data_IF_470303950972
#
_entry.id   IF_470303950972
#
_cell.length_a   1.000
_cell.length_b   1.000
_cell.length_c   1.000
_cell.angle_alpha   90.00
_cell.angle_beta   90.00
_cell.angle_gamma   90.00
#
_symmetry.space_group_name_H-M   'P 1'
#
loop_
_entity.id
_entity.type
_entity.pdbx_description
1 polymer ?
#
# COMPACT_ATOMS: atom_id res chain seq x y z
N UNK A 1 -5.04 -15.75 1.06
CA UNK A 1 -4.13 -16.42 0.75
C UNK A 1 -3.24 -15.16 1.07
N UNK A 2 -2.14 -15.43 1.69
CA UNK A 2 -1.60 -14.38 2.40
C UNK A 2 0.72 -14.51 1.35
N UNK A 3 0.72 -13.02 1.05
CA UNK A 3 2.48 -13.03 0.18
C UNK A 3 3.18 -13.77 0.98
N UNK A 4 4.19 -14.59 0.75
CA UNK A 4 5.06 -15.31 1.30
C UNK A 4 6.24 -14.35 1.96
N UNK A 5 6.45 -13.05 0.99
CA UNK A 5 7.46 -11.94 0.52
C UNK A 5 7.24 -11.11 0.34
N UNK A 6 8.18 -10.18 0.51
CA UNK A 6 7.79 -8.49 -0.43
C UNK A 6 7.75 -8.85 -1.53
N UNK A 7 6.57 -8.04 -2.29
CA UNK A 7 7.05 -7.62 -3.42
C UNK A 7 7.12 -6.24 -4.05
N UNK A 8 7.69 -6.07 -5.06
CA UNK A 8 7.93 -4.61 -5.89
C UNK A 8 7.94 -5.01 -7.05
N UNK A 9 7.25 -3.39 -7.33
CA UNK A 9 6.63 -3.19 -8.94
C UNK A 9 7.29 -1.77 -9.25
N UNK A 10 7.36 -1.30 -10.32
CA UNK A 10 7.85 -0.07 -11.00
C UNK A 10 6.97 0.31 -11.98
N UNK A 11 6.54 1.62 -11.70
CA UNK A 11 5.90 1.72 -13.08
C UNK A 11 6.40 3.45 -13.42
N UNK A 12 6.65 3.50 -14.80
CA UNK A 12 6.27 4.89 -15.08
C UNK A 12 5.56 5.41 -16.03
N UNK A 13 4.26 6.35 -15.79
CA UNK A 13 3.48 7.01 -16.63
C UNK A 13 3.71 8.22 -17.01
N UNK A 14 4.01 9.17 -17.99
CA UNK A 14 4.36 10.29 -18.17
C UNK A 14 6.05 10.27 -17.28
N UNK A 15 5.41 11.87 -16.99
CA UNK A 15 6.74 12.46 -15.83
C UNK A 15 6.79 11.86 -14.72
N UNK A 16 5.51 11.12 -14.13
CA UNK A 16 5.43 9.92 -13.03
C UNK A 16 6.31 9.15 -13.13
N UNK A 17 6.97 8.68 -11.47
CA UNK A 17 7.54 7.31 -11.42
C UNK A 17 6.60 6.95 -10.16
N UNK A 18 6.39 5.64 -10.08
CA UNK A 18 5.47 4.77 -9.19
C UNK A 18 6.01 4.07 -8.13
N UNK A 19 6.67 3.53 -7.38
CA UNK A 19 7.22 2.69 -6.83
C UNK A 19 6.21 1.73 -5.63
N UNK A 20 5.67 0.76 -5.92
CA UNK A 20 4.89 -0.27 -5.03
C UNK A 20 5.72 -1.29 -4.39
N UNK A 21 5.08 -1.37 -3.51
CA UNK A 21 5.81 -2.22 -2.41
C UNK A 21 4.36 -3.67 -1.42
N UNK A 22 4.47 -4.88 -2.00
CA UNK A 22 3.53 -5.55 -1.37
C UNK A 22 3.98 -6.06 -0.24
N UNK A 23 3.73 -6.04 0.95
CA UNK A 23 4.32 -6.76 2.31
C UNK A 23 3.49 -7.72 3.45
N UNK A 24 4.01 -8.97 3.08
CA UNK A 24 3.43 -9.69 4.04
C UNK A 24 3.78 -8.81 5.76
N UNK A 25 2.28 -8.68 6.06
CA UNK A 25 1.90 -7.99 7.43
C UNK A 25 0.88 -8.74 8.55
N UNK A 26 1.51 -8.78 9.64
CA UNK A 26 0.30 -9.86 10.59
C UNK A 26 -0.30 -9.18 11.83
N UNK A 27 -0.01 -7.32 11.66
CA UNK A 27 -0.69 -6.54 12.68
C UNK A 27 -0.87 -4.98 11.79
N UNK A 28 -1.72 -4.14 12.72
CA UNK A 28 -1.24 -2.94 12.02
C UNK A 28 -0.27 -1.87 12.46
N UNK A 29 0.45 -2.71 13.07
CA UNK A 29 1.89 -2.11 13.83
C UNK A 29 2.48 -2.24 13.16
N UNK A 30 3.18 -3.42 12.24
CA UNK A 30 3.36 -3.58 11.52
C UNK A 30 3.09 -2.88 9.89
N UNK A 31 2.23 -2.94 9.34
CA UNK A 31 1.81 -2.21 8.53
C UNK A 31 2.04 -0.89 8.77
N UNK A 32 2.46 -0.19 9.80
CA UNK A 32 2.18 1.41 10.37
C UNK A 32 4.12 1.57 10.14
N UNK A 33 4.64 0.52 10.66
CA UNK A 33 5.97 0.55 10.50
C UNK A 33 6.78 0.65 8.75
N UNK A 34 5.94 -0.38 8.20
CA UNK A 34 6.25 -0.92 7.10
C UNK A 34 6.00 0.88 6.60
N UNK A 35 5.09 1.49 6.58
CA UNK A 35 4.25 2.74 6.02
C UNK A 35 5.92 3.67 6.38
N UNK A 36 5.78 3.91 7.35
CA UNK A 36 7.16 4.91 7.89
C UNK A 36 8.41 4.72 7.66
N UNK A 37 8.78 3.64 7.21
CA UNK A 37 9.96 2.73 6.83
C UNK A 37 9.78 3.58 5.09
N UNK A 38 8.87 3.39 4.74
CA UNK A 38 8.97 3.49 2.90
C UNK A 38 8.59 5.11 2.59
N UNK A 39 7.88 5.46 3.56
CA UNK A 39 7.73 7.25 3.61
C UNK A 39 9.11 7.81 3.96
N UNK A 40 9.91 7.26 4.34
CA UNK A 40 11.64 7.93 4.94
C UNK A 40 12.29 7.03 3.75
N UNK A 41 12.10 5.73 2.84
CA UNK A 41 12.82 5.90 1.94
C UNK A 41 12.89 6.56 1.04
N UNK A 42 11.66 6.78 0.50
CA UNK A 42 10.90 7.48 -0.61
C UNK A 42 10.55 9.53 0.12
N UNK A 43 11.49 10.02 0.73
CA UNK A 43 11.32 10.99 1.54
C UNK A 43 11.15 12.31 0.35
N UNK A 44 11.60 12.20 -0.91
CA UNK A 44 11.33 13.12 -1.45
C UNK A 44 10.12 12.96 -2.68
N UNK A 45 9.19 11.77 -2.31
CA UNK A 45 8.13 11.16 -3.12
C UNK A 45 7.15 12.32 -3.16
N UNK A 46 6.31 12.80 -3.49
CA UNK A 46 5.05 13.90 -3.54
C UNK A 46 4.11 13.06 -2.57
N UNK A 47 3.61 12.16 -3.05
CA UNK A 47 2.91 11.18 -2.04
C UNK A 47 3.15 9.68 -1.86
N UNK A 48 2.66 9.35 -0.38
CA UNK A 48 3.21 7.80 -0.14
C UNK A 48 2.03 7.75 0.06
N UNK A 49 0.85 6.81 -0.66
CA UNK A 49 -0.31 6.55 -0.93
C UNK A 49 -0.18 5.16 -0.07
N UNK A 50 -1.62 4.28 0.31
CA UNK A 50 -1.15 3.14 1.04
C UNK A 50 -2.65 2.40 0.91
N UNK A 51 -2.65 1.14 1.57
CA UNK A 51 -4.06 0.38 1.53
C UNK A 51 -3.41 -1.23 2.16
N UNK A 52 -4.28 -1.73 3.26
CA UNK A 52 -3.74 -2.90 4.06
C UNK A 52 -5.23 -3.68 4.39
N UNK A 53 -4.90 -4.97 4.50
CA UNK A 53 -5.88 -5.83 4.68
C UNK A 53 -5.45 -6.73 5.37
N UNK A 54 -5.59 -6.56 6.96
CA UNK A 54 -5.38 -7.58 7.75
C UNK A 54 -6.22 -8.78 8.55
N UNK A 55 -6.38 -10.01 8.70
CA UNK A 55 -7.36 -10.83 9.20
C UNK A 55 -8.36 -11.20 8.38
N UNK A 56 -9.80 -11.84 8.56
CA UNK A 56 -10.21 -12.70 7.54
C UNK A 56 -11.82 -11.75 8.11
N UNK A 57 -12.62 -11.70 6.97
CA UNK A 57 -14.25 -11.89 7.12
C UNK A 57 -14.31 -10.46 8.18
N UNK A 58 -15.56 -10.33 8.73
CA UNK A 58 -15.92 -9.09 9.36
C UNK A 58 -15.00 -8.56 10.02
N UNK A 59 -13.61 -9.07 10.54
CA UNK A 59 -12.90 -8.66 11.79
C UNK A 59 -11.49 -8.68 10.84
N UNK A 60 -11.90 -8.13 9.84
CA UNK A 60 -10.62 -7.84 8.87
C UNK A 60 -9.67 -5.98 9.17
N UNK A 61 -8.65 -6.01 9.86
CA UNK A 61 -8.62 -4.36 10.18
C UNK A 61 -8.12 -4.50 8.39
N UNK A 62 -9.03 -3.03 7.70
CA UNK A 62 -9.03 -2.87 6.95
C UNK A 62 -8.83 -1.11 7.00
N UNK A 63 -8.01 -0.66 6.03
CA UNK A 63 -7.39 0.82 5.83
C UNK A 63 -7.25 1.58 4.88
N UNK A 64 -7.46 2.56 4.49
CA UNK A 64 -5.93 2.88 2.88
C UNK A 64 -6.17 4.27 3.05
N UNK A 65 -5.27 4.97 2.41
CA UNK A 65 -5.32 6.43 2.33
C UNK A 65 -4.76 7.03 1.20
N UNK A 66 -5.30 7.86 0.63
CA UNK A 66 -4.70 8.92 -0.21
C UNK A 66 -3.63 9.83 -0.29
N UNK A 67 -3.18 9.91 1.10
CA UNK A 67 -1.85 11.09 1.44
C UNK A 67 -1.78 12.43 0.83
N UNK A 68 -3.30 12.89 0.51
CA UNK A 68 -2.95 14.62 0.03
C UNK A 68 -3.22 14.11 -1.63
N UNK A 69 -3.38 13.02 -2.53
CA UNK A 69 -4.13 12.88 -3.66
C UNK A 69 -5.56 13.05 -3.72
N UNK A 70 -6.20 13.34 -4.76
CA UNK A 70 -7.62 13.62 -4.53
C UNK A 70 -8.43 12.15 -4.11
N UNK A 71 -9.44 13.22 -2.95
CA UNK A 71 -10.40 11.93 -2.19
C UNK A 71 -10.53 10.59 -3.83
N UNK A 72 -10.31 9.58 -2.71
CA UNK A 72 -10.82 8.54 -3.45
C UNK A 72 -9.87 7.69 -4.86
N UNK A 73 -9.00 8.55 -4.99
CA UNK A 73 -8.15 8.75 -6.29
C UNK A 73 -7.29 7.17 -6.50
N UNK A 74 -6.36 7.15 -5.13
CA UNK A 74 -5.18 6.50 -5.33
C UNK A 74 -5.45 5.07 -3.70
N UNK A 75 -5.51 5.71 -2.74
CA UNK A 75 -5.85 4.38 -1.26
C UNK A 75 -7.19 3.11 -1.26
N UNK A 76 -8.33 3.74 -1.94
CA UNK A 76 -9.06 2.90 -2.02
C UNK A 76 -9.03 2.06 -3.45
N UNK A 77 -8.58 2.52 -4.45
CA UNK A 77 -8.09 1.41 -5.71
C UNK A 77 -7.46 0.55 -5.16
N UNK A 78 -5.99 0.55 -4.55
CA UNK A 78 -5.23 -0.10 -3.71
C UNK A 78 -5.87 -0.82 -2.75
N UNK A 79 -6.77 -0.63 -2.12
CA UNK A 79 -7.06 -2.03 -1.18
C UNK A 79 -8.20 -2.81 -2.45
N UNK A 80 -8.89 -2.33 -3.49
CA UNK A 80 -9.93 -2.64 -3.77
C UNK A 80 -8.85 -3.87 -4.92
N UNK A 81 -7.74 -3.79 -5.25
CA UNK A 81 -6.81 -4.72 -5.93
C UNK A 81 -6.23 -5.65 -4.81
N UNK A 82 -6.16 -5.51 -3.97
CA UNK A 82 -5.91 -6.43 -2.74
C UNK A 82 -7.15 -7.46 -2.41
N UNK A 83 -8.34 -6.73 -2.47
CA UNK A 83 -9.43 -7.60 -2.39
C UNK A 83 -10.20 -8.84 -3.50
N UNK A 84 -9.63 -7.79 -4.60
CA UNK A 84 -9.90 -8.67 -6.07
C UNK A 84 -9.01 -9.62 -6.31
N UNK A 85 -7.79 -9.35 -5.58
CA UNK A 85 -6.56 -10.59 -5.76
C UNK A 85 -6.94 -11.27 -4.70
N UNK A 86 -8.00 -11.56 -3.72
CA UNK A 86 -8.27 -12.58 -2.50
C UNK A 86 -7.16 -12.85 -1.81
N UNK A 87 -6.12 -11.56 -1.27
CA UNK A 87 -5.30 -11.71 -1.25
C UNK A 87 -5.46 -10.87 1.03
N UNK A 88 -5.07 -11.09 2.06
CA UNK A 88 -4.79 -10.55 2.90
C UNK A 88 -3.33 -10.83 3.90
N UNK A 89 -3.28 -10.42 5.30
CA UNK A 89 -2.36 -9.99 5.88
C UNK A 89 -1.07 -9.33 5.25
N UNK A 90 -1.74 -8.20 4.37
CA UNK A 90 -0.79 -7.50 3.97
C UNK A 90 -1.04 -6.09 3.70
N UNK A 91 0.14 -5.31 3.32
CA UNK A 91 0.20 -3.73 3.25
C UNK A 91 0.58 -3.62 2.03
N UNK A 92 0.11 -3.11 1.28
CA UNK A 92 0.82 -2.03 0.01
C UNK A 92 1.07 -1.02 -0.43
N UNK A 93 1.90 -0.21 -0.16
CA UNK A 93 2.44 1.56 -0.34
C UNK A 93 3.11 1.20 -1.31
N UNK A 94 2.69 2.69 -1.80
CA UNK A 94 2.71 3.23 -3.67
C UNK A 94 3.29 4.29 -3.28
N UNK A 95 4.64 4.88 -3.36
CA UNK A 95 5.31 6.29 -3.42
C UNK A 95 5.14 6.58 -5.11
N UNK A 96 4.80 7.88 -5.15
CA UNK A 96 4.79 8.80 -6.08
C UNK A 96 5.66 9.69 -6.34
N UNK A 97 6.65 9.97 -7.05
CA UNK A 97 7.64 11.17 -7.43
C UNK A 97 6.80 11.71 -9.01
N UNK A 98 7.51 12.55 -9.16
CA UNK A 98 6.90 13.40 -10.34
C UNK A 98 8.94 13.72 -10.85
#
# INVERSE_FOLDING_TARGET
MTPAREGRAQLRERASRFFAYALPVETTEQAAAALERLGRKHHDATHVVFAWKIGAGDSAQIRSSDAGEPAGSAGPPILRAIESAGVTDVAVVVAREF
#
